data_IF_012288552360
#
_entry.id   IF_012288552360
#
_cell.length_a   1.000
_cell.length_b   1.000
_cell.length_c   1.000
_cell.angle_alpha   90.00
_cell.angle_beta   90.00
_cell.angle_gamma   90.00
#
_symmetry.space_group_name_H-M   'P 1'
#
loop_
_entity.id
_entity.type
_entity.pdbx_description
1 polymer ?
#
# COMPACT_ATOMS: atom_id res chain seq x y z
N UNK A 1 41.75 22.45 16.27
CA UNK A 1 40.65 23.13 16.41
C UNK A 1 40.12 22.95 15.63
N UNK A 2 38.57 22.71 15.87
CA UNK A 2 37.10 22.71 15.18
C UNK A 2 36.43 21.27 14.84
N UNK A 3 35.89 20.22 15.31
CA UNK A 3 34.42 20.73 15.86
C UNK A 3 33.58 20.24 14.53
N UNK A 4 32.66 18.85 14.52
CA UNK A 4 31.72 19.00 14.61
C UNK A 4 30.87 17.79 14.74
N UNK A 5 30.43 17.98 15.89
CA UNK A 5 29.16 17.09 16.64
C UNK A 5 28.12 17.58 16.22
N UNK A 6 27.06 16.89 16.39
CA UNK A 6 25.24 16.95 15.91
C UNK A 6 25.43 16.43 14.63
N UNK A 7 24.53 15.30 14.01
CA UNK A 7 23.13 15.17 13.93
C UNK A 7 22.32 13.46 14.04
N UNK A 8 22.21 12.95 15.16
CA UNK A 8 20.82 12.10 15.03
C UNK A 8 20.83 10.89 14.39
N UNK A 9 21.19 9.26 15.23
CA UNK A 9 20.04 8.75 15.49
C UNK A 9 18.44 9.03 14.98
N UNK A 10 18.44 8.20 14.25
CA UNK A 10 16.91 7.45 14.09
C UNK A 10 16.77 6.69 13.12
N UNK A 11 16.68 5.30 13.83
CA UNK A 11 16.04 3.67 13.23
C UNK A 11 17.34 2.57 13.36
N UNK A 12 17.63 2.46 14.28
CA UNK A 12 17.36 0.57 15.25
C UNK A 12 15.94 0.43 14.68
N UNK A 13 16.30 -0.59 14.31
CA UNK A 13 14.42 -1.73 14.22
C UNK A 13 13.56 -1.29 13.53
N UNK A 14 13.04 -1.71 12.16
CA UNK A 14 11.92 -2.13 12.12
C UNK A 14 12.14 -3.39 10.75
N UNK A 15 12.20 -4.20 10.97
CA UNK A 15 11.15 -5.27 10.98
C UNK A 15 10.55 -5.38 9.54
N UNK A 16 10.80 -6.30 8.99
CA UNK A 16 11.00 -7.74 8.95
C UNK A 16 10.99 -8.86 7.95
N UNK A 17 11.41 -9.90 7.73
CA UNK A 17 11.51 -10.57 6.40
C UNK A 17 10.88 -10.33 5.58
N UNK A 18 11.52 -10.40 4.31
CA UNK A 18 10.65 -10.17 2.96
C UNK A 18 9.37 -11.21 2.86
N UNK A 19 8.59 -11.10 3.33
CA UNK A 19 7.16 -11.97 3.38
C UNK A 19 7.28 -12.34 2.15
N UNK A 20 7.06 -13.67 1.16
CA UNK A 20 7.07 -13.87 -0.06
C UNK A 20 6.35 -13.75 -0.38
N UNK A 21 5.31 -13.19 -0.38
CA UNK A 21 4.10 -12.21 -1.35
C UNK A 21 4.29 -12.99 -2.57
N UNK A 22 3.53 -13.34 -3.41
CA UNK A 22 3.14 -13.94 -4.73
C UNK A 22 4.28 -13.12 -5.48
N UNK A 23 4.90 -13.70 -6.44
CA UNK A 23 5.71 -12.23 -7.29
C UNK A 23 5.23 -11.78 -8.34
N UNK A 24 3.91 -11.76 -8.39
CA UNK A 24 3.05 -11.26 -9.12
C UNK A 24 2.40 -10.04 -8.31
N UNK A 25 2.28 -10.06 -7.25
CA UNK A 25 1.13 -9.09 -6.79
C UNK A 25 2.16 -7.56 -6.67
N UNK A 26 2.98 -8.20 -5.67
CA UNK A 26 4.59 -7.07 -5.44
C UNK A 26 4.35 -5.77 -6.30
N UNK A 27 4.65 -5.97 -7.38
CA UNK A 27 4.52 -5.16 -8.75
C UNK A 27 3.67 -3.68 -8.62
N UNK A 28 2.69 -4.62 -8.75
CA UNK A 28 1.21 -3.60 -8.32
C UNK A 28 1.21 -2.98 -7.28
N UNK A 29 1.58 -3.97 -6.21
CA UNK A 29 1.54 -3.11 -4.95
C UNK A 29 2.65 -1.84 -4.92
N UNK A 30 3.57 -2.00 -5.32
CA UNK A 30 4.49 -1.38 -5.84
C UNK A 30 4.26 -0.19 -6.01
N UNK A 31 3.80 -0.38 -7.17
CA UNK A 31 3.05 0.72 -8.50
C UNK A 31 1.79 1.61 -7.35
N UNK A 32 0.98 0.86 -6.92
CA UNK A 32 -0.22 1.44 -6.08
C UNK A 32 0.48 2.23 -4.83
N UNK A 33 1.02 2.12 -4.22
CA UNK A 33 2.10 2.94 -3.20
C UNK A 33 2.74 3.78 -3.57
N UNK A 34 3.43 4.07 -4.69
CA UNK A 34 4.03 4.98 -5.52
C UNK A 34 3.16 5.62 -5.95
N UNK A 35 2.06 5.93 -6.79
CA UNK A 35 1.10 6.74 -7.02
C UNK A 35 0.25 7.59 -5.89
N UNK A 36 0.23 6.63 -4.57
CA UNK A 36 0.12 7.12 -3.35
C UNK A 36 1.02 8.22 -2.86
N UNK A 37 1.80 7.83 -2.78
CA UNK A 37 3.19 8.68 -2.41
C UNK A 37 3.10 10.00 -3.39
N UNK A 38 2.67 9.73 -4.88
CA UNK A 38 3.05 11.02 -5.13
C UNK A 38 1.71 11.79 -5.23
N UNK A 39 0.93 11.71 -4.41
CA UNK A 39 -0.87 11.94 -4.44
C UNK A 39 -0.40 12.97 -3.09
N UNK A 40 -0.13 11.94 -2.29
CA UNK A 40 0.03 12.25 -0.97
C UNK A 40 0.72 13.33 -0.26
N UNK A 41 1.58 13.99 -1.79
CA UNK A 41 2.47 14.83 -1.66
C UNK A 41 1.87 16.31 -1.71
N UNK A 42 0.57 16.05 -2.58
CA UNK A 42 -0.05 16.89 -2.75
C UNK A 42 -1.39 17.17 -2.20
N UNK A 43 -2.08 15.44 -1.28
CA UNK A 43 -3.19 15.55 -0.44
C UNK A 43 -3.03 14.16 0.47
N UNK A 44 -2.71 14.38 1.44
CA UNK A 44 -1.77 13.61 2.49
C UNK A 44 -3.39 12.84 2.92
N UNK A 45 -4.23 13.74 2.96
CA UNK A 45 -5.80 13.45 4.11
C UNK A 45 -6.38 12.59 3.28
N UNK A 46 -6.24 12.95 1.72
CA UNK A 46 -7.04 12.03 0.90
C UNK A 46 -6.75 10.34 0.77
N UNK A 47 -5.36 10.68 1.02
CA UNK A 47 -4.59 8.82 0.63
C UNK A 47 -4.27 8.24 1.53
N UNK A 48 -4.52 8.75 3.23
CA UNK A 48 -4.64 8.35 4.18
C UNK A 48 -4.83 6.99 4.16
N UNK A 49 -6.54 6.86 4.25
CA UNK A 49 -7.25 5.60 3.89
C UNK A 49 -6.82 4.34 3.26
N UNK A 50 -6.21 4.68 1.56
CA UNK A 50 -6.28 4.28 0.54
C UNK A 50 -4.31 2.80 1.17
N UNK A 51 -4.08 3.99 1.46
CA UNK A 51 -2.62 3.53 1.93
C UNK A 51 -3.10 2.63 3.26
N UNK A 52 -3.50 2.85 3.97
CA UNK A 52 -3.88 1.53 5.39
C UNK A 52 -4.61 0.66 4.65
N UNK A 53 -5.85 0.61 3.38
CA UNK A 53 -6.02 -0.55 2.87
C UNK A 53 -4.91 -1.32 2.35
N UNK A 54 -3.80 -0.86 1.42
CA UNK A 54 -3.30 -1.64 0.89
C UNK A 54 -2.15 -2.35 1.99
N UNK A 55 -1.80 -1.82 2.70
CA UNK A 55 -0.74 -2.39 4.05
C UNK A 55 -1.69 -3.35 4.80
N UNK A 56 -3.13 -3.06 4.64
CA UNK A 56 -3.66 -4.08 4.99
C UNK A 56 -3.80 -5.62 4.02
N UNK A 57 -4.17 -5.18 3.04
CA UNK A 57 -3.97 -6.44 1.96
C UNK A 57 -2.69 -6.78 2.47
N UNK A 58 -1.84 -6.22 1.83
CA UNK A 58 0.00 -6.49 2.28
C UNK A 58 0.03 -7.41 3.31
N UNK A 59 -0.61 -7.21 4.51
CA UNK A 59 -0.29 -7.86 5.52
C UNK A 59 -1.33 -9.23 5.93
N UNK A 60 -2.58 -9.22 4.92
CA UNK A 60 -3.13 -10.21 5.32
C UNK A 60 -3.10 -11.54 4.32
N UNK A 61 -1.72 -11.05 2.72
CA UNK A 61 -1.60 -12.22 1.88
C UNK A 61 -0.20 -12.49 2.73
N UNK A 62 0.75 -11.65 3.41
CA UNK A 62 1.90 -12.40 4.01
C UNK A 62 1.12 -12.98 5.61
N UNK A 63 0.43 -13.05 5.74
CA UNK A 63 0.05 -13.41 6.94
C UNK A 63 -1.80 -13.84 7.04
N UNK A 64 -2.19 -15.06 6.56
CA UNK A 64 -3.30 -15.07 5.87
C UNK A 64 -4.13 -15.70 7.16
N UNK A 65 -3.50 -16.11 8.34
CA UNK A 65 -3.88 -16.38 9.85
C UNK A 65 -4.43 -15.13 10.43
N UNK A 66 -4.20 -13.97 9.97
CA UNK A 66 -4.85 -12.81 10.87
C UNK A 66 -6.13 -12.19 10.00
N UNK A 67 -7.10 -12.24 10.73
CA UNK A 67 -7.71 -11.36 10.21
C UNK A 67 -7.22 -9.67 9.70
N UNK A 68 -8.16 -8.82 9.32
CA UNK A 68 -9.62 -9.28 8.63
C UNK A 68 -9.69 -10.45 7.24
N UNK A 69 -10.81 -10.83 6.49
CA UNK A 69 -10.53 -11.25 5.29
C UNK A 69 -10.35 -10.16 4.22
N UNK A 70 -9.23 -10.96 3.00
CA UNK A 70 -9.02 -10.24 1.79
C UNK A 70 -10.31 -10.23 1.36
N UNK A 71 -10.81 -10.41 1.18
CA UNK A 71 -12.77 -10.01 0.08
C UNK A 71 -12.57 -8.86 0.88
N UNK A 72 -13.20 -8.50 2.44
CA UNK A 72 -13.64 -7.14 2.87
C UNK A 72 -12.34 -6.23 2.14
N UNK A 73 -11.49 -6.23 2.19
CA UNK A 73 -10.03 -5.19 1.77
C UNK A 73 -10.43 -5.02 0.43
N UNK A 74 -10.66 -5.89 -0.50
CA UNK A 74 -10.63 -5.99 -1.76
C UNK A 74 -11.72 -5.09 -1.87
N UNK A 75 -12.91 -5.01 -1.60
CA UNK A 75 -14.48 -4.52 -0.74
C UNK A 75 -14.00 -3.06 -1.31
N UNK A 76 -13.20 -2.43 0.31
CA UNK A 76 -12.79 -1.65 0.69
C UNK A 76 -12.29 -0.53 -0.47
N UNK A 77 -11.01 -1.23 -1.17
CA UNK A 77 -10.07 -0.79 -1.79
C UNK A 77 -11.05 -0.52 -3.64
N UNK A 78 -11.69 -1.29 -3.54
CA UNK A 78 -12.80 -0.77 -4.98
C UNK A 78 -13.44 0.15 -4.40
N UNK A 79 -14.04 0.53 -3.34
CA UNK A 79 -14.89 1.46 -3.07
C UNK A 79 -14.29 2.60 -2.85
N UNK A 80 -12.57 2.24 -2.39
CA UNK A 80 -11.61 4.20 -2.56
C UNK A 80 -11.44 4.06 -4.31
N UNK A 81 -11.12 3.36 -4.95
CA UNK A 81 -10.81 3.39 -6.14
C UNK A 81 -11.74 3.82 -6.83
N UNK A 82 -13.11 3.92 -6.99
CA UNK A 82 -14.39 4.79 -7.14
C UNK A 82 -14.50 5.96 -6.71
N UNK A 83 -13.88 6.29 -5.50
CA UNK A 83 -13.77 7.98 -4.77
C UNK A 83 -12.73 8.15 -5.81
N UNK A 84 -11.72 7.98 -5.46
CA UNK A 84 -10.47 8.09 -6.14
C UNK A 84 -10.71 8.59 -7.72
N UNK A 85 -11.54 7.92 -8.35
CA UNK A 85 -11.50 7.80 -9.78
C UNK A 85 -12.20 9.55 -10.92
N UNK A 86 -12.90 9.87 -9.78
CA UNK A 86 -13.35 11.99 -10.09
C UNK A 86 -11.74 12.37 -9.39
N UNK A 87 -11.29 12.83 -8.42
CA UNK A 87 -10.29 13.07 -8.27
C UNK A 87 -8.95 12.94 -8.50
N UNK A 88 -8.34 11.71 -9.09
CA UNK A 88 -7.17 11.05 -8.80
C UNK A 88 -6.89 9.95 -10.14
N UNK A 89 -7.89 9.90 -11.12
CA UNK A 89 -7.82 9.14 -11.69
C UNK A 89 -6.32 7.65 -11.84
N UNK A 90 -5.19 8.05 -11.49
CA UNK A 90 -4.12 7.38 -11.47
C UNK A 90 -4.25 6.84 -10.32
N UNK A 91 -4.93 7.17 -9.26
CA UNK A 91 -4.92 5.81 -7.89
C UNK A 91 -5.86 4.58 -8.87
N UNK A 92 -7.06 5.01 -9.20
CA UNK A 92 -8.02 4.27 -9.64
C UNK A 92 -7.73 3.45 -10.56
N UNK A 93 -6.52 4.11 -11.28
CA UNK A 93 -6.05 2.60 -12.12
C UNK A 93 -5.12 1.77 -11.79
N UNK A 94 -4.30 2.45 -10.78
CA UNK A 94 -3.39 1.27 -10.05
C UNK A 94 -3.97 0.33 -8.87
N UNK A 95 -5.41 1.09 -8.83
CA UNK A 95 -6.00 0.29 -7.55
C UNK A 95 -6.66 -1.02 -8.01
N UNK A 96 -7.03 -0.83 -9.24
CA UNK A 96 -7.70 -1.71 -10.17
C UNK A 96 -7.10 -3.11 -11.03
N UNK A 97 -5.96 -2.34 -11.37
CA UNK A 97 -4.63 -3.66 -11.55
C UNK A 97 -4.40 -4.50 -10.07
N UNK A 98 -4.45 -3.93 -8.94
CA UNK A 98 -4.24 -4.80 -7.52
C UNK A 98 -5.37 -6.12 -7.68
N UNK A 99 -6.72 -5.04 -7.69
CA UNK A 99 -7.75 -6.04 -7.43
C UNK A 99 -7.96 -6.80 -8.70
N UNK A 100 -7.40 -6.87 -10.35
CA UNK A 100 -7.31 -7.49 -11.20
C UNK A 100 -6.18 -8.52 -10.93
N UNK A 101 -5.18 -8.20 -10.48
CA UNK A 101 -4.36 -9.43 -9.71
C UNK A 101 -5.06 -10.34 -8.60
N UNK A 102 -5.15 -9.56 -7.44
CA UNK A 102 -6.01 -10.65 -6.53
C UNK A 102 -7.05 -11.23 -6.79
N UNK A 103 -7.98 -10.67 -7.96
CA UNK A 103 -9.22 -11.91 -8.68
C UNK A 103 -8.14 -12.68 -9.05
N UNK A 104 -7.25 -12.64 -10.44
CA UNK A 104 -6.61 -13.74 -11.21
C UNK A 104 -5.77 -14.40 -10.19
N UNK A 105 -5.07 -14.42 -8.88
CA UNK A 105 -4.42 -15.56 -8.01
C UNK A 105 -5.70 -16.03 -7.19
N UNK A 106 -6.87 -16.22 -7.63
CA UNK A 106 -8.24 -17.21 -6.87
C UNK A 106 -8.20 -16.10 -5.39
N UNK A 107 -7.47 -15.40 -5.33
CA UNK A 107 -8.10 -14.70 -3.82
C UNK A 107 -9.15 -13.80 -3.66
#
# INVERSE_FOLDING_TARGET
>A
MSTSWHIIFINTLAFRMTAMTPKRLQPDMDELLKVIDDVEAADECTTAELRQIADEINTAINAPEAEPPIEALKHRLEQEAIKFAESHPAIASATRQVLDTLNNMGI
#
